data_IF_984810484901
#
_entry.id   IF_984810484901
#
_cell.length_a   1.000
_cell.length_b   1.000
_cell.length_c   1.000
_cell.angle_alpha   90.00
_cell.angle_beta   90.00
_cell.angle_gamma   90.00
#
_symmetry.space_group_name_H-M   'P 1'
#
loop_
_entity.id
_entity.type
_entity.pdbx_description
1 polymer ?
#
# COMPACT_ATOMS: atom_id res chain seq x y z
N UNK A 1 -18.46 -14.86 -0.55
CA UNK A 1 -17.86 -14.46 -1.56
C UNK A 1 -18.10 -13.10 -1.37
N UNK A 2 -16.97 -12.11 -1.11
CA UNK A 2 -16.88 -10.69 -1.45
C UNK A 2 -16.88 -10.69 -2.96
N UNK A 3 -17.88 -9.69 -3.60
CA UNK A 3 -18.11 -9.25 -4.98
C UNK A 3 -17.14 -7.99 -5.07
N UNK A 4 -17.04 -8.19 -6.56
CA UNK A 4 -16.40 -6.77 -6.74
C UNK A 4 -15.94 -6.44 -8.46
N UNK A 5 -15.07 -7.63 -8.42
CA UNK A 5 -13.67 -7.23 -9.57
C UNK A 5 -13.87 -8.79 -10.55
N UNK A 6 -14.48 -9.90 -10.12
CA UNK A 6 -13.99 -10.99 -10.79
C UNK A 6 -12.75 -11.42 -10.83
N UNK A 7 -11.62 -10.94 -10.06
CA UNK A 7 -10.46 -11.66 -10.32
C UNK A 7 -10.20 -12.74 -9.70
N UNK A 8 -9.22 -13.66 -10.24
CA UNK A 8 -9.22 -15.13 -9.30
C UNK A 8 -7.53 -14.81 -8.87
N UNK A 9 -6.92 -15.24 -7.47
CA UNK A 9 -5.53 -15.25 -6.67
C UNK A 9 -5.26 -16.32 -7.43
N UNK A 10 -3.89 -16.73 -8.22
CA UNK A 10 -3.29 -17.70 -8.90
C UNK A 10 -1.53 -17.96 -7.77
N UNK A 11 -1.67 -18.37 -6.65
CA UNK A 11 -0.25 -18.66 -6.56
C UNK A 11 0.78 -19.45 -7.24
N UNK A 12 1.39 -19.14 -7.07
CA UNK A 12 2.97 -19.54 -8.03
C UNK A 12 4.03 -19.54 -7.38
N UNK A 13 4.97 -20.64 -7.36
CA UNK A 13 6.34 -20.85 -6.02
C UNK A 13 7.15 -19.89 -6.69
N UNK A 14 8.29 -19.20 -6.06
CA UNK A 14 9.43 -19.12 -6.48
C UNK A 14 9.11 -17.80 -7.46
N UNK A 15 8.38 -16.66 -7.28
CA UNK A 15 8.55 -15.51 -8.06
C UNK A 15 8.66 -14.42 -7.49
N UNK A 16 8.71 -14.49 -6.34
CA UNK A 16 9.75 -13.50 -5.85
C UNK A 16 11.24 -13.97 -5.61
N UNK A 17 11.97 -15.12 -5.68
CA UNK A 17 12.80 -15.55 -5.36
C UNK A 17 13.41 -15.58 -6.98
N UNK A 18 12.94 -15.73 -8.08
CA UNK A 18 13.25 -15.95 -9.47
C UNK A 18 13.03 -14.75 -9.99
N UNK A 19 12.17 -13.80 -9.44
CA UNK A 19 11.41 -12.64 -10.57
C UNK A 19 11.57 -11.41 -10.08
N UNK A 20 11.34 -11.35 -8.61
CA UNK A 20 12.01 -9.92 -7.75
C UNK A 20 10.33 -9.96 -7.59
N UNK A 21 9.50 -10.70 -8.42
CA UNK A 21 8.33 -9.80 -7.64
C UNK A 21 7.01 -10.67 -6.64
N UNK A 22 6.26 -10.04 -5.93
CA UNK A 22 5.32 -10.41 -5.02
C UNK A 22 4.32 -10.91 -5.54
N UNK A 23 3.80 -9.90 -6.25
CA UNK A 23 2.59 -10.08 -7.13
C UNK A 23 2.44 -9.49 -8.26
N UNK A 24 1.67 -9.77 -9.55
CA UNK A 24 1.00 -8.85 -10.60
C UNK A 24 -0.32 -9.18 -11.07
N UNK A 25 -0.33 -8.14 -12.04
CA UNK A 25 -1.82 -8.04 -12.56
C UNK A 25 -1.76 -8.94 -13.96
N UNK A 26 -2.49 -9.73 -14.20
CA UNK A 26 -2.88 -10.95 -15.44
C UNK A 26 -3.14 -9.85 -16.82
N UNK A 27 -2.30 -9.73 -17.51
CA UNK A 27 -2.53 -8.91 -18.67
C UNK A 27 -4.18 -8.67 -19.52
N UNK A 28 -4.54 -10.37 -19.34
CA UNK A 28 -5.93 -10.35 -19.80
C UNK A 28 -6.68 -10.45 -18.43
N UNK A 29 -6.74 -9.49 -17.27
CA UNK A 29 -7.44 -8.86 -16.57
C UNK A 29 -8.12 -9.92 -15.62
N UNK A 30 -7.81 -11.55 -15.75
CA UNK A 30 -8.56 -12.31 -15.16
C UNK A 30 -8.13 -12.66 -13.48
N UNK A 31 -7.11 -11.98 -13.51
CA UNK A 31 -6.53 -12.20 -12.28
C UNK A 31 -5.06 -11.86 -11.78
N UNK A 32 -4.78 -12.00 -10.50
CA UNK A 32 -3.47 -11.50 -9.55
C UNK A 32 -2.72 -12.94 -9.39
N UNK A 33 -1.46 -13.10 -9.69
CA UNK A 33 -0.55 -13.85 -9.71
C UNK A 33 0.23 -13.75 -8.46
N UNK A 34 0.22 -14.52 -7.64
CA UNK A 34 1.34 -14.53 -6.06
C UNK A 34 2.47 -15.56 -6.21
N UNK A 35 3.76 -14.55 -5.17
CA UNK A 35 4.45 -15.62 -4.50
C UNK A 35 3.80 -16.30 -3.82
N UNK A 36 3.80 -18.28 -3.74
CA UNK A 36 3.46 -18.91 -3.12
C UNK A 36 3.73 -18.81 -1.88
N UNK A 37 4.63 -18.59 -1.12
CA UNK A 37 5.36 -18.54 0.01
C UNK A 37 5.10 -17.64 0.75
N UNK A 38 5.40 -16.42 0.09
CA UNK A 38 4.75 -14.84 0.41
C UNK A 38 3.32 -15.49 0.84
N UNK A 39 2.65 -15.16 -0.02
CA UNK A 39 0.92 -15.63 0.09
C UNK A 39 0.69 -16.65 1.39
N UNK A 40 1.15 -17.72 1.88
CA UNK A 40 1.08 -18.58 2.76
C UNK A 40 1.54 -18.22 4.35
N UNK A 41 2.41 -17.74 4.07
CA UNK A 41 3.32 -17.70 5.57
C UNK A 41 3.10 -16.34 6.23
N UNK A 42 1.91 -15.86 7.46
CA UNK A 42 1.72 -15.37 8.30
C UNK A 42 2.52 -13.51 8.04
N UNK A 43 3.74 -14.21 8.19
CA UNK A 43 4.87 -12.80 8.82
C UNK A 43 4.85 -11.93 7.18
N UNK A 44 3.88 -12.43 6.10
CA UNK A 44 4.42 -11.60 4.89
C UNK A 44 2.66 -11.30 4.49
N UNK A 45 1.58 -11.43 5.86
CA UNK A 45 0.62 -10.50 5.65
C UNK A 45 0.47 -9.64 5.49
N UNK A 46 1.11 -8.70 5.73
CA UNK A 46 1.02 -7.14 5.57
C UNK A 46 2.13 -6.37 4.07
N UNK A 47 2.76 -7.50 3.61
CA UNK A 47 3.14 -7.19 2.77
C UNK A 47 2.04 -7.73 1.38
N UNK A 48 2.02 -8.36 1.51
CA UNK A 48 0.70 -9.60 0.67
C UNK A 48 -0.40 -8.73 0.29
N UNK A 49 -0.81 -7.92 1.53
CA UNK A 49 -1.73 -7.21 1.37
C UNK A 49 -1.91 -5.75 0.84
N UNK A 50 -0.63 -5.24 0.74
CA UNK A 50 -0.13 -4.19 0.37
C UNK A 50 -0.01 -4.76 -1.31
N UNK A 51 0.47 -5.63 -1.64
CA UNK A 51 0.72 -5.98 -3.25
C UNK A 51 -0.67 -6.16 -3.61
N UNK A 52 -1.56 -6.98 -2.85
CA UNK A 52 -2.75 -6.84 -3.76
C UNK A 52 -3.26 -5.86 -3.85
N UNK A 53 -3.54 -4.60 -3.08
CA UNK A 53 -4.04 -3.48 -3.03
C UNK A 53 -3.23 -2.64 -4.29
N UNK A 54 -2.34 -2.70 -4.56
CA UNK A 54 -1.28 -2.26 -5.43
C UNK A 54 -1.84 -3.00 -6.88
N UNK A 55 -2.27 -4.38 -6.94
CA UNK A 55 -2.43 -4.88 -8.32
C UNK A 55 -4.08 -4.65 -8.82
N UNK A 56 -4.90 -4.22 -7.73
CA UNK A 56 -6.02 -3.81 -7.62
C UNK A 56 -5.87 -2.16 -7.99
N UNK A 57 -4.92 -1.34 -8.06
CA UNK A 57 -5.12 -0.47 -8.64
C UNK A 57 -4.48 -0.10 -10.11
N UNK A 58 -3.56 -1.14 -10.73
CA UNK A 58 -2.97 -1.13 -11.64
C UNK A 58 -4.53 -1.79 -11.92
N UNK A 59 -5.19 -2.54 -11.87
CA UNK A 59 -6.84 -2.86 -12.25
C UNK A 59 -7.60 -1.94 -13.05
N UNK A 60 -7.89 -0.92 -11.61
CA UNK A 60 -8.81 -0.25 -11.61
C UNK A 60 -8.49 1.44 -12.51
N UNK A 61 -7.10 1.71 -12.26
CA UNK A 61 -6.36 2.89 -12.46
C UNK A 61 -6.20 2.92 -14.60
N UNK A 62 -5.08 1.52 -14.66
CA UNK A 62 -4.45 1.20 -15.72
C UNK A 62 -5.03 -0.03 -16.66
N UNK A 63 -6.29 -0.74 -16.27
CA UNK A 63 -6.46 -1.94 -17.56
C UNK A 63 -6.80 -1.69 -18.80
N UNK A 64 -7.38 -0.89 -19.07
CA UNK A 64 -7.29 0.03 -21.07
C UNK A 64 -5.73 0.08 -21.45
N UNK A 65 -4.26 0.46 -20.91
CA UNK A 65 -3.15 -0.06 -21.34
C UNK A 65 -2.59 -1.35 -21.18
N UNK A 66 -3.37 -2.25 -19.90
CA UNK A 66 -2.59 -3.75 -20.74
C UNK A 66 -4.03 -4.34 -21.12
N UNK A 67 -4.97 -4.20 -21.16
CA UNK A 67 -6.30 -5.09 -21.79
C UNK A 67 -5.91 -5.10 -23.53
N UNK A 68 -5.03 -5.11 -23.85
CA UNK A 68 -4.50 -5.05 -25.60
C UNK A 68 -3.55 -6.49 -25.91
N UNK A 69 -3.24 -6.95 -25.22
CA UNK A 69 -1.58 -8.08 -25.31
C UNK A 69 -2.00 -9.05 -24.27
N UNK A 70 -2.46 -10.30 -25.59
CA UNK A 70 -3.02 -11.49 -25.46
C UNK A 70 -1.57 -12.22 -24.81
N UNK A 71 -1.23 -12.55 -23.37
CA UNK A 71 -0.61 -12.97 -22.42
C UNK A 71 -0.24 -13.00 -21.45
N UNK A 72 -0.12 -14.65 -20.88
CA UNK A 72 -0.72 -14.63 -19.12
C UNK A 72 0.38 -15.63 -18.60
N UNK A 73 1.59 -15.03 -18.96
CA UNK A 73 2.88 -15.66 -18.00
C UNK A 73 3.91 -14.43 -17.54
N UNK A 74 4.57 -14.50 -16.39
CA UNK A 74 5.47 -13.44 -15.71
C UNK A 74 6.83 -13.12 -16.64
N UNK A 75 7.44 -13.87 -18.09
CA UNK A 75 7.96 -13.28 -18.63
C UNK A 75 7.62 -12.07 -19.73
N UNK A 76 6.55 -12.64 -20.13
CA UNK A 76 5.74 -11.57 -20.69
C UNK A 76 5.14 -10.63 -19.92
N UNK A 77 4.84 -10.17 -19.13
CA UNK A 77 4.88 -8.90 -18.06
C UNK A 77 6.12 -8.29 -18.06
N UNK A 78 7.32 -9.03 -18.01
CA UNK A 78 8.53 -8.51 -17.74
C UNK A 78 9.04 -7.49 -19.32
N UNK A 79 8.28 -8.55 -19.93
CA UNK A 79 8.89 -7.98 -21.03
C UNK A 79 7.89 -6.48 -21.42
N UNK A 80 6.57 -6.26 -21.35
CA UNK A 80 5.94 -5.46 -21.39
C UNK A 80 6.36 -3.98 -20.63
N UNK A 81 6.96 -4.59 -19.39
CA UNK A 81 7.28 -3.31 -18.11
C UNK A 81 8.33 -2.78 -19.15
N UNK A 82 9.61 -3.70 -19.74
CA UNK A 82 10.78 -3.37 -20.23
C UNK A 82 10.48 -2.73 -21.87
N UNK A 83 9.70 -2.80 -22.33
CA UNK A 83 8.81 -1.98 -23.80
C UNK A 83 8.24 -0.80 -23.44
N UNK A 84 7.58 -0.55 -22.22
CA UNK A 84 7.06 0.88 -21.78
C UNK A 84 8.38 2.40 -21.32
N UNK A 85 7.86 2.93 -21.72
CA UNK A 85 8.93 4.69 -21.72
C UNK A 85 8.80 4.30 -19.91
N UNK A 86 10.07 4.34 -19.21
CA UNK A 86 10.30 4.22 -18.26
C UNK A 86 9.58 5.47 -17.17
N UNK A 87 9.68 6.37 -17.56
CA UNK A 87 8.80 7.51 -17.50
C UNK A 87 7.50 7.04 -17.04
N UNK A 88 6.70 6.34 -18.23
CA UNK A 88 5.45 6.29 -18.15
C UNK A 88 5.09 4.85 -17.22
N UNK A 89 5.90 4.01 -17.00
CA UNK A 89 6.20 3.11 -16.32
C UNK A 89 6.14 3.29 -14.45
N UNK A 90 7.17 4.22 -14.61
CA UNK A 90 7.33 4.90 -12.80
C UNK A 90 6.38 5.84 -12.61
N UNK A 91 5.52 6.34 -13.35
CA UNK A 91 3.59 7.36 -12.98
C UNK A 91 2.78 6.12 -12.92
N UNK A 92 2.48 4.92 -13.77
CA UNK A 92 1.75 3.77 -13.46
C UNK A 92 2.23 3.03 -11.70
N UNK A 93 2.96 2.71 -11.63
CA UNK A 93 3.68 2.44 -10.37
C UNK A 93 3.80 3.45 -9.08
N UNK A 94 3.81 4.78 -9.71
CA UNK A 94 3.67 5.44 -8.60
C UNK A 94 2.31 5.80 -7.98
N UNK A 95 0.93 5.98 -9.11
CA UNK A 95 -0.52 5.87 -9.31
C UNK A 95 -1.14 4.68 -8.30
N UNK A 96 0.03 3.30 -8.57
CA UNK A 96 -1.20 2.29 -7.94
C UNK A 96 -0.59 2.09 -6.38
N UNK A 97 0.62 2.55 -6.33
CA UNK A 97 1.06 2.93 -4.69
C UNK A 97 0.06 3.61 -4.23
N UNK A 98 -0.12 5.05 -4.24
CA UNK A 98 -0.91 6.29 -4.09
C UNK A 98 -2.57 5.52 -4.17
N UNK A 99 -2.71 4.36 -4.90
CA UNK A 99 -4.25 3.73 -4.48
C UNK A 99 -4.31 3.10 -3.58
N UNK A 100 -3.23 2.05 -3.63
CA UNK A 100 -3.19 1.20 -2.67
C UNK A 100 -2.84 1.92 -1.08
N UNK A 101 -2.17 2.57 -1.03
CA UNK A 101 -2.46 3.25 0.67
C UNK A 101 -3.78 3.98 0.72
N UNK A 102 -4.22 4.38 -0.32
CA UNK A 102 -5.51 5.30 0.19
C UNK A 102 -6.72 4.28 0.67
N UNK A 103 -6.89 3.73 -0.22
CA UNK A 103 -7.72 2.14 0.09
C UNK A 103 -7.07 0.99 1.24
N UNK A 104 -6.14 1.26 1.64
CA UNK A 104 -5.87 0.46 2.41
C UNK A 104 -5.93 1.74 3.88
N UNK A 105 -5.50 2.61 3.99
CA UNK A 105 -5.40 3.27 4.92
C UNK A 105 -6.30 4.75 4.50
N UNK A 106 -8.06 4.45 4.74
CA UNK A 106 -8.53 5.38 4.42
C UNK A 106 -8.68 6.64 5.30
N UNK A 107 -8.51 7.52 4.52
CA UNK A 107 -8.03 9.16 5.13
C UNK A 107 -9.16 9.52 6.30
N UNK A 108 -10.63 9.41 6.72
CA UNK A 108 -11.33 9.37 7.57
C UNK A 108 -10.92 8.50 8.84
N UNK A 109 -10.59 7.39 8.74
CA UNK A 109 -10.22 6.31 9.65
C UNK A 109 -9.04 6.64 10.08
N UNK A 110 -8.20 7.12 9.30
CA UNK A 110 -6.65 7.96 9.41
C UNK A 110 -7.04 8.92 10.82
N UNK A 111 -7.98 9.69 10.38
CA UNK A 111 -7.54 11.30 11.26
C UNK A 111 -8.12 10.72 12.66
N UNK A 112 -9.19 9.66 12.94
CA UNK A 112 -9.79 9.22 14.10
C UNK A 112 -8.70 8.23 14.84
N UNK A 113 -7.45 7.61 14.27
CA UNK A 113 -6.65 6.65 15.07
C UNK A 113 -5.97 7.89 15.36
N UNK A 114 -5.73 8.89 14.36
CA UNK A 114 -4.35 9.86 14.96
C UNK A 114 -4.77 10.70 16.31
N UNK A 115 -6.31 11.08 16.12
CA UNK A 115 -6.89 12.00 17.16
C UNK A 115 -7.00 11.29 18.50
N UNK A 116 -7.06 9.46 18.37
CA UNK A 116 -6.92 8.89 19.53
C UNK A 116 -5.37 8.94 20.27
N UNK A 117 -4.59 8.88 19.09
CA UNK A 117 -2.64 8.78 19.59
C UNK A 117 -2.62 10.32 20.48
N UNK A 118 -3.05 11.27 19.84
CA UNK A 118 -3.05 13.11 19.97
C UNK A 118 -3.19 13.03 21.45
N UNK A 119 -4.60 12.16 21.73
CA UNK A 119 -5.31 12.55 23.02
C UNK A 119 -4.66 11.60 24.30
N UNK A 120 -4.14 10.58 24.00
CA UNK A 120 -3.26 9.49 24.62
C UNK A 120 -1.61 10.79 25.45
N UNK A 121 -1.14 11.30 23.99
CA UNK A 121 0.18 12.15 24.36
C UNK A 121 -0.36 13.21 25.23
N UNK A 122 -1.52 13.68 24.88
CA UNK A 122 -1.93 15.16 25.88
C UNK A 122 -2.26 14.24 27.34
N UNK A 123 -2.58 13.21 27.51
CA UNK A 123 -3.02 12.70 28.96
C UNK A 123 -1.58 12.15 29.66
N UNK A 124 -0.60 12.12 29.05
CA UNK A 124 0.66 11.96 29.43
C UNK A 124 1.70 12.96 29.51
N UNK A 125 1.07 14.22 29.34
CA UNK A 125 2.45 15.24 29.15
C UNK A 125 3.66 15.21 28.27
N UNK A 126 3.29 14.69 27.12
CA UNK A 126 4.16 14.25 25.94
C UNK A 126 4.12 15.53 24.48
N UNK A 127 2.85 16.77 25.13
CA UNK A 127 2.84 17.50 24.14
C UNK A 127 4.05 18.67 23.64
N UNK A 128 5.04 18.78 24.27
CA UNK A 128 6.35 19.20 24.25
C UNK A 128 7.25 18.63 23.52
N UNK A 129 7.00 17.14 23.23
CA UNK A 129 7.95 16.42 22.38
C UNK A 129 7.40 16.33 20.84
N UNK A 130 6.21 16.14 20.91
CA UNK A 130 5.71 16.40 19.90
C UNK A 130 5.32 17.81 18.76
N UNK A 131 5.48 18.85 19.30
CA UNK A 131 5.93 20.42 18.95
C UNK A 131 7.26 20.58 18.61
N UNK A 132 8.54 20.23 19.52
CA UNK A 132 9.42 20.02 19.15
C UNK A 132 10.28 18.72 17.92
N UNK A 133 9.67 17.98 18.16
CA UNK A 133 10.40 17.00 16.94
C UNK A 133 8.78 15.99 16.73
N UNK A 134 8.10 16.44 15.62
CA UNK A 134 6.72 16.00 14.82
C UNK A 134 6.92 14.26 14.63
N UNK A 135 8.33 14.21 14.30
CA UNK A 135 8.75 13.56 13.00
C UNK A 135 9.26 12.09 14.12
N UNK A 136 9.94 12.20 15.57
CA UNK A 136 10.15 11.29 16.13
C UNK A 136 9.22 10.82 16.87
N UNK A 137 8.43 11.61 16.95
CA UNK A 137 7.05 11.34 17.62
C UNK A 137 6.26 10.59 16.45
N UNK A 138 6.00 10.99 15.55
CA UNK A 138 5.25 9.64 14.29
C UNK A 138 6.07 8.50 14.53
N UNK A 139 7.51 8.45 14.72
CA UNK A 139 7.85 7.29 14.03
C UNK A 139 8.21 6.22 15.27
N UNK A 140 8.00 6.78 16.46
CA UNK A 140 7.76 6.08 18.16
C UNK A 140 5.80 5.69 17.77
N UNK A 141 5.37 6.40 17.43
CA UNK A 141 3.64 6.15 17.30
C UNK A 141 2.98 5.38 16.22
N UNK A 142 4.20 5.46 14.97
CA UNK A 142 3.95 4.36 13.99
C UNK A 142 3.42 3.20 13.96
N UNK A 143 4.43 2.33 15.04
CA UNK A 143 3.96 0.54 15.18
C UNK A 143 2.48 0.20 16.00
N UNK A 144 1.96 1.54 16.43
CA UNK A 144 0.52 1.79 17.02
C UNK A 144 -0.74 1.64 16.21
N UNK A 145 -0.51 2.92 15.20
CA UNK A 145 -1.07 3.03 14.26
C UNK A 145 -0.96 2.23 12.92
N UNK A 146 -0.55 1.70 12.82
CA UNK A 146 -0.12 0.04 11.58
C UNK A 146 -1.26 -0.68 12.01
N UNK A 147 -1.57 -0.56 13.16
CA UNK A 147 -2.20 -2.19 13.99
C UNK A 147 -4.08 -2.09 13.28
N UNK A 148 -4.92 -0.89 13.17
CA UNK A 148 -6.02 -0.67 12.64
C UNK A 148 -5.90 -1.11 11.60
N UNK A 149 -5.23 -0.32 10.95
CA UNK A 149 -4.90 -0.55 8.93
C UNK A 149 -4.20 -1.95 8.69
N UNK A 150 -3.48 -2.80 9.12
CA UNK A 150 -2.76 -3.75 8.93
C UNK A 150 -2.07 -3.56 8.08
N UNK A 151 -0.72 -2.52 7.99
CA UNK A 151 0.45 -2.23 6.97
C UNK A 151 1.36 -2.28 8.09
N UNK A 152 2.55 -1.79 6.78
CA UNK A 152 3.68 -0.93 7.92
C UNK A 152 3.85 -0.09 7.92
N UNK A 153 4.75 0.67 9.10
CA UNK A 153 5.13 1.93 9.68
C UNK A 153 4.71 2.96 8.45
N UNK A 154 5.87 2.34 7.11
CA UNK A 154 6.19 3.19 5.84
C UNK A 154 4.97 3.83 5.62
N UNK A 155 4.37 2.29 4.97
CA UNK A 155 2.43 3.09 4.53
C UNK A 155 2.20 4.00 5.31
N UNK A 156 1.74 3.90 6.97
CA UNK A 156 1.36 5.12 7.60
C UNK A 156 2.20 6.57 7.80
N UNK A 157 2.79 6.30 7.86
CA UNK A 157 4.23 7.57 7.81
C UNK A 157 3.75 8.36 6.32
N UNK A 158 3.74 7.42 5.27
CA UNK A 158 3.62 8.77 4.10
C UNK A 158 2.31 8.74 4.08
N UNK A 159 1.42 8.08 4.61
CA UNK A 159 -0.38 8.70 4.34
C UNK A 159 -0.26 9.35 5.38
N UNK A 160 0.01 10.09 6.56
CA UNK A 160 0.07 11.02 7.37
C UNK A 160 0.31 12.23 6.68
N UNK A 161 1.66 12.18 6.12
CA UNK A 161 1.56 13.45 5.81
C UNK A 161 1.22 13.53 4.10
N UNK A 162 0.77 12.84 3.33
CA UNK A 162 0.12 12.98 2.36
C UNK A 162 -0.83 13.20 2.38
N UNK A 163 -1.32 13.26 3.53
CA UNK A 163 -3.06 13.77 3.74
C UNK A 163 -3.12 14.63 4.96
N UNK A 164 -1.89 15.31 5.12
CA UNK A 164 -1.93 16.13 5.85
C UNK A 164 -2.44 16.29 7.55
N UNK A 165 -2.25 15.42 7.94
CA UNK A 165 -3.04 14.66 9.51
C UNK A 165 -1.88 14.69 10.71
N UNK A 166 -0.58 14.59 10.15
CA UNK A 166 0.44 14.74 11.14
C UNK A 166 1.48 16.14 10.56
N UNK A 167 1.66 16.34 11.80
CA UNK A 167 1.39 16.62 13.37
C UNK A 167 -0.19 17.32 13.49
N UNK A 168 -1.28 16.70 14.54
CA UNK A 168 -2.48 17.33 14.64
C UNK A 168 -2.71 19.03 14.61
N UNK A 169 -3.35 19.09 13.85
CA UNK A 169 -4.06 20.86 13.64
C UNK A 169 -4.19 21.32 14.93
N UNK A 170 -4.92 20.55 15.66
CA UNK A 170 -4.55 21.08 17.16
C UNK A 170 -3.44 21.74 17.74
N UNK A 171 -2.77 21.02 17.80
CA UNK A 171 -1.21 21.64 18.36
C UNK A 171 -1.22 23.35 18.13
N UNK A 172 -1.75 23.49 17.07
CA UNK A 172 -1.39 24.87 16.07
C UNK A 172 -1.98 26.03 16.85
N UNK A 173 -2.56 25.53 18.02
CA UNK A 173 -3.45 26.58 18.96
C UNK A 173 -3.11 26.88 19.94
N UNK A 174 -1.39 26.04 20.55
CA UNK A 174 -1.16 26.06 21.96
C UNK A 174 0.37 27.14 21.77
#
# INVERSE_FOLDING_TARGET
>A
MEQGLELSIEPVHSLLKDFDIDAFLKLDLTGIVVDYDCFMEERFQKRMRFSFAHEVGHFVLHKNVYGGIPLSNPENWKELVLNMPEREYRNFEWQANEFAGRLLVPRERLVEEVDKIYETIKETDLLPYLRDDPSAVLSRVSPVLCIPFGVSENVIERRVEREEVWPPNQIAGL
#
